data_IF_498406855392
#
_entry.id   IF_498406855392
#
_cell.length_a   1.000
_cell.length_b   1.000
_cell.length_c   1.000
_cell.angle_alpha   90.00
_cell.angle_beta   90.00
_cell.angle_gamma   90.00
#
_symmetry.space_group_name_H-M   'P 1'
#
loop_
_entity.id
_entity.type
_entity.pdbx_description
1 polymer ?
#
# COMPACT_ATOMS: atom_id res chain seq x y z
N UNK A 1 -6.95 -22.19 -7.13
CA UNK A 1 -7.41 -22.50 -6.02
C UNK A 1 -6.15 -22.02 -5.11
N UNK A 2 -5.60 -21.47 -4.87
CA UNK A 2 -4.05 -20.58 -4.67
C UNK A 2 -4.95 -19.19 -3.59
N UNK A 3 -4.38 -19.42 -2.18
CA UNK A 3 -4.77 -18.36 -0.89
C UNK A 3 -5.47 -17.41 -0.61
N UNK A 4 -6.74 -17.65 -1.14
CA UNK A 4 -8.24 -16.88 -0.62
C UNK A 4 -7.98 -16.77 1.30
N UNK A 5 -7.16 -17.78 1.90
CA UNK A 5 -6.95 -17.69 3.27
C UNK A 5 -6.40 -16.76 4.53
N UNK A 6 -5.55 -15.85 3.50
CA UNK A 6 -4.96 -14.79 4.03
C UNK A 6 -5.93 -13.85 4.71
N UNK A 7 -7.31 -13.93 4.68
CA UNK A 7 -8.44 -12.58 4.95
C UNK A 7 -8.45 -12.72 6.26
N UNK A 8 -8.23 -13.45 6.94
CA UNK A 8 -8.45 -13.88 8.89
C UNK A 8 -7.36 -14.79 9.81
N UNK A 9 -6.02 -14.18 9.36
CA UNK A 9 -5.20 -14.49 10.62
C UNK A 9 -4.99 -13.00 10.82
N UNK A 10 -5.01 -13.60 12.57
CA UNK A 10 -4.82 -12.08 13.24
C UNK A 10 -3.38 -11.81 12.98
N UNK A 11 -2.96 -10.66 12.82
CA UNK A 11 -1.62 -9.92 12.38
C UNK A 11 -0.73 -10.10 13.18
N UNK A 12 -1.39 -10.37 14.52
CA UNK A 12 -0.64 -10.82 16.20
C UNK A 12 -0.27 -12.70 15.44
N UNK A 13 -1.02 -13.09 15.03
CA UNK A 13 -0.11 -14.83 14.87
C UNK A 13 1.16 -14.91 13.61
N UNK A 14 0.88 -13.65 13.28
CA UNK A 14 2.66 -13.69 11.87
C UNK A 14 3.86 -13.86 12.28
N UNK A 15 4.49 -15.11 12.04
CA UNK A 15 5.82 -14.79 12.28
C UNK A 15 6.88 -13.67 11.44
N UNK A 16 7.10 -12.93 11.78
CA UNK A 16 8.03 -11.43 11.37
C UNK A 16 9.01 -12.05 11.12
N UNK A 17 9.79 -11.86 9.89
CA UNK A 17 11.17 -12.65 9.30
C UNK A 17 11.45 -11.13 8.73
N UNK A 18 12.84 -11.31 8.88
CA UNK A 18 13.71 -10.04 7.92
C UNK A 18 13.80 -9.96 6.94
N UNK A 19 13.04 -10.81 5.92
CA UNK A 19 12.31 -10.68 4.66
C UNK A 19 11.39 -9.57 4.93
N UNK A 20 10.42 -8.77 5.59
CA UNK A 20 9.28 -8.34 5.68
C UNK A 20 9.68 -6.99 5.95
N UNK A 21 10.59 -6.53 5.93
CA UNK A 21 11.64 -5.17 5.80
C UNK A 21 11.99 -5.15 3.87
N UNK A 22 11.39 -4.00 3.14
CA UNK A 22 11.98 -4.01 1.66
C UNK A 22 13.25 -3.21 1.89
N UNK A 23 13.90 -3.50 0.71
CA UNK A 23 15.75 -2.24 0.54
C UNK A 23 15.07 -0.85 0.83
N UNK A 24 14.13 -0.62 0.59
CA UNK A 24 13.44 0.86 1.02
C UNK A 24 12.82 1.27 2.39
N UNK A 25 13.22 0.01 3.54
CA UNK A 25 12.64 0.00 4.85
C UNK A 25 11.80 -0.34 5.25
N UNK A 26 10.80 0.04 4.24
CA UNK A 26 9.28 -0.25 4.37
C UNK A 26 8.77 -1.28 4.89
N UNK A 27 7.75 -1.57 5.74
CA UNK A 27 7.52 -2.65 6.55
C UNK A 27 6.36 -3.50 5.75
N UNK A 28 6.26 -4.83 5.15
CA UNK A 28 5.22 -4.80 4.22
C UNK A 28 3.74 -5.21 5.32
N UNK A 29 4.02 -5.55 6.45
CA UNK A 29 3.14 -5.37 7.35
C UNK A 29 2.18 -4.52 7.49
N UNK A 30 2.49 -3.13 7.49
CA UNK A 30 1.74 -1.65 7.05
C UNK A 30 1.27 -1.61 5.67
N UNK A 31 2.03 -2.24 4.94
CA UNK A 31 1.31 -1.73 3.38
C UNK A 31 0.42 -2.46 2.69
N UNK A 32 -0.09 -0.99 1.88
CA UNK A 32 -1.65 -1.39 1.81
C UNK A 32 -1.56 -2.19 0.64
N UNK A 33 -0.69 -2.40 -0.18
CA UNK A 33 -0.64 -2.91 -1.43
C UNK A 33 -0.39 -4.85 -0.74
N UNK A 34 0.28 -5.02 0.07
CA UNK A 34 0.44 -6.43 0.71
C UNK A 34 -0.61 -7.10 1.28
N UNK A 35 -1.43 -5.71 2.48
CA UNK A 35 -3.15 -6.15 3.17
C UNK A 35 -3.84 -6.42 1.89
N UNK A 36 -4.07 -5.93 0.81
CA UNK A 36 -4.65 -6.53 -0.13
C UNK A 36 -6.15 -5.32 0.10
N UNK A 37 -6.11 -4.79 1.18
CA UNK A 37 -7.40 -4.10 1.92
C UNK A 37 -8.19 -3.51 0.88
N UNK A 38 -7.35 -2.45 0.09
CA UNK A 38 -8.30 -1.15 -0.36
C UNK A 38 -8.65 -2.48 -1.76
N UNK A 39 -7.84 -2.99 -2.82
CA UNK A 39 -8.34 -4.00 -3.27
C UNK A 39 -9.17 -4.58 -3.60
N UNK A 40 -9.69 -5.47 -2.11
CA UNK A 40 -10.22 -6.37 -1.72
C UNK A 40 -11.95 -5.14 -1.75
N UNK A 41 -11.50 -4.43 -1.18
CA UNK A 41 -12.61 -3.23 -1.15
C UNK A 41 -13.11 -3.13 -2.87
N UNK A 42 -12.08 -2.52 -3.50
CA UNK A 42 -12.01 -2.48 -4.85
C UNK A 42 -12.69 -3.10 -5.27
N UNK A 43 -12.37 -4.71 -5.30
CA UNK A 43 -13.03 -5.46 -5.78
C UNK A 43 -14.76 -6.20 -5.99
N UNK A 44 -15.04 -6.16 -4.41
CA UNK A 44 -16.16 -5.86 -4.32
C UNK A 44 -17.46 -4.86 -4.35
N UNK A 45 -17.02 -3.84 -4.52
CA UNK A 45 -17.59 -2.51 -4.55
C UNK A 45 -17.97 -2.61 -6.26
N UNK A 46 -16.81 -3.44 -6.99
CA UNK A 46 -16.81 -3.52 -8.37
C UNK A 46 -17.90 -4.34 -8.64
N UNK A 47 -17.97 -5.59 -8.23
CA UNK A 47 -18.69 -6.81 -8.55
C UNK A 47 -19.97 -6.18 -8.04
N UNK A 48 -20.44 -5.72 -6.65
CA UNK A 48 -22.02 -4.96 -6.26
C UNK A 48 -22.33 -3.90 -7.56
N UNK A 49 -21.66 -3.33 -8.14
CA UNK A 49 -21.91 -2.57 -8.94
C UNK A 49 -22.69 -3.24 -10.23
N UNK A 50 -21.61 -4.02 -10.59
CA UNK A 50 -21.99 -4.87 -11.49
C UNK A 50 -23.26 -5.59 -11.83
N UNK A 51 -23.30 -6.25 -10.69
CA UNK A 51 -24.68 -6.90 -10.75
C UNK A 51 -25.71 -6.41 -10.34
N UNK A 52 -25.64 -5.17 -10.05
CA UNK A 52 -26.93 -4.04 -10.25
C UNK A 52 -26.66 -3.44 -11.47
N UNK A 53 -26.15 -3.68 -12.31
CA UNK A 53 -26.02 -3.14 -13.75
C UNK A 53 -26.29 -1.64 -13.60
N UNK A 54 -25.38 -1.33 -12.25
CA UNK A 54 -25.55 0.01 -11.92
C UNK A 54 -25.03 1.49 -12.91
N UNK A 55 -24.20 1.06 -13.95
CA UNK A 55 -24.07 2.03 -15.46
C UNK A 55 -25.27 2.89 -15.83
N UNK A 56 -26.37 1.92 -15.95
CA UNK A 56 -27.69 2.17 -16.91
C UNK A 56 -28.36 3.04 -15.77
N UNK A 57 -28.23 2.97 -14.45
CA UNK A 57 -28.39 3.67 -13.38
C UNK A 57 -27.98 5.29 -12.98
N UNK A 58 -26.40 4.91 -13.52
CA UNK A 58 -25.82 6.31 -13.15
C UNK A 58 -26.54 7.65 -14.29
N UNK A 59 -25.98 6.34 -15.65
CA UNK A 59 -26.61 7.50 -16.88
C UNK A 59 -27.85 7.95 -17.04
N UNK A 60 -28.72 7.21 -16.28
CA UNK A 60 -30.40 7.55 -16.06
C UNK A 60 -30.32 8.65 -15.43
N UNK A 61 -29.99 8.62 -14.20
CA UNK A 61 -30.19 9.94 -12.47
C UNK A 61 -29.42 11.28 -13.36
N UNK A 62 -28.02 11.25 -13.40
CA UNK A 62 -27.62 12.12 -14.32
C UNK A 62 -28.45 13.19 -15.15
N UNK A 63 -29.28 12.02 -16.28
CA UNK A 63 -30.48 13.01 -17.19
C UNK A 63 -31.26 13.04 -16.59
N UNK A 64 -31.91 12.16 -15.90
CA UNK A 64 -33.30 12.97 -15.37
C UNK A 64 -32.95 14.02 -14.26
N UNK A 65 -32.80 13.97 -13.36
CA UNK A 65 -32.75 14.72 -12.29
C UNK A 65 -31.45 15.77 -12.23
N UNK A 66 -30.62 16.14 -13.38
CA UNK A 66 -29.53 17.34 -12.89
C UNK A 66 -29.08 17.19 -11.90
N UNK A 67 -29.04 16.33 -10.72
CA UNK A 67 -28.04 16.06 -9.71
C UNK A 67 -27.43 14.89 -9.77
N UNK A 68 -26.04 14.64 -9.16
CA UNK A 68 -25.47 13.69 -9.36
C UNK A 68 -24.74 13.89 -10.48
N UNK A 69 -24.26 15.03 -11.17
CA UNK A 69 -22.91 14.90 -12.42
C UNK A 69 -22.00 14.15 -11.99
N UNK A 70 -21.03 14.30 -11.10
CA UNK A 70 -20.00 12.94 -11.58
C UNK A 70 -20.74 12.02 -11.96
N UNK A 71 -21.55 10.64 -11.23
CA UNK A 71 -22.05 9.92 -12.25
C UNK A 71 -22.26 10.01 -13.79
N UNK A 72 -21.54 11.18 -14.00
CA UNK A 72 -21.60 10.92 -15.93
C UNK A 72 -20.51 10.40 -16.07
N UNK A 73 -19.44 10.30 -15.10
CA UNK A 73 -18.21 10.06 -15.53
C UNK A 73 -18.31 8.29 -14.84
N UNK A 74 -18.92 7.90 -14.76
CA UNK A 74 -18.96 6.41 -14.13
C UNK A 74 -17.94 5.45 -14.11
N UNK A 75 -18.12 5.80 -15.87
CA UNK A 75 -17.03 4.59 -16.31
C UNK A 75 -15.44 4.79 -16.53
N UNK A 76 -14.84 6.14 -16.08
CA UNK A 76 -13.74 6.07 -15.26
C UNK A 76 -13.73 5.77 -14.13
N UNK A 77 -14.76 6.37 -13.03
CA UNK A 77 -14.55 5.72 -11.85
C UNK A 77 -14.47 4.28 -12.05
N UNK A 78 -14.91 3.30 -12.71
CA UNK A 78 -15.06 2.01 -12.83
C UNK A 78 -13.73 1.80 -13.13
N UNK A 79 -13.07 2.28 -14.36
CA UNK A 79 -11.30 2.05 -14.61
C UNK A 79 -10.74 2.29 -13.40
N UNK A 80 -10.65 3.24 -12.78
CA UNK A 80 -9.70 3.66 -11.41
C UNK A 80 -9.79 2.18 -10.46
N UNK A 81 -11.57 1.80 -10.11
CA UNK A 81 -11.61 0.43 -9.41
C UNK A 81 -11.04 -0.34 -10.01
N UNK A 82 -10.97 -0.73 -11.27
CA UNK A 82 -10.38 -1.92 -11.66
C UNK A 82 -8.68 -1.86 -11.20
N UNK A 83 -7.98 -0.76 -11.45
CA UNK A 83 -6.91 -0.63 -11.15
C UNK A 83 -6.24 -0.72 -9.77
N UNK A 84 -7.43 -0.03 -8.70
CA UNK A 84 -7.14 -0.19 -7.69
C UNK A 84 -7.57 -1.63 -6.96
N UNK A 85 -8.36 -2.46 -7.72
CA UNK A 85 -8.58 -4.02 -7.63
C UNK A 85 -6.89 -4.90 -8.11
N UNK A 86 -6.13 -4.40 -8.55
CA UNK A 86 -5.10 -4.73 -9.40
C UNK A 86 -3.60 -4.79 -8.47
N UNK A 87 -3.81 -3.60 -7.56
CA UNK A 87 -3.00 -3.16 -6.77
C UNK A 87 -2.60 -3.92 -5.51
N UNK A 88 -2.48 -5.01 -5.97
CA UNK A 88 -2.13 -6.28 -5.02
C UNK A 88 -0.41 -6.70 -4.75
N UNK A 89 0.20 -6.68 -3.83
CA UNK A 89 1.69 -7.60 -3.74
C UNK A 89 1.15 -9.09 -3.55
N UNK A 90 1.81 -10.23 -4.38
CA UNK A 90 1.52 -11.18 -4.01
C UNK A 90 2.51 -12.42 -3.89
N UNK A 91 3.91 -11.18 -3.92
CA UNK A 91 4.65 -11.47 -2.65
C UNK A 91 5.84 -9.99 -1.88
N UNK A 92 6.50 -10.04 -0.93
CA UNK A 92 7.08 -9.37 -0.53
C UNK A 92 8.00 -9.26 -1.56
N UNK A 93 8.85 -7.65 -1.33
CA UNK A 93 9.55 -7.16 -2.17
C UNK A 93 10.94 -7.69 -2.34
N UNK A 94 11.15 -8.48 -1.17
CA UNK A 94 12.51 -9.39 -1.23
C UNK A 94 12.49 -10.47 -1.62
N UNK A 95 11.32 -11.39 -1.91
CA UNK A 95 10.74 -12.51 -2.32
C UNK A 95 10.24 -12.15 -3.97
N UNK A 96 9.99 -10.93 -4.22
CA UNK A 96 9.40 -11.15 -5.60
C UNK A 96 10.13 -10.56 -6.32
N UNK A 97 9.87 -10.86 -7.62
CA UNK A 97 10.46 -10.92 -8.86
C UNK A 97 9.58 -9.54 -9.77
N UNK A 98 8.74 -9.26 -9.42
CA UNK A 98 7.82 -8.15 -9.51
C UNK A 98 8.71 -6.28 -9.61
N UNK A 99 9.53 -6.59 -8.69
CA UNK A 99 10.27 -5.27 -8.61
C UNK A 99 11.54 -5.09 -9.12
N UNK A 100 11.58 -5.81 -10.45
CA UNK A 100 12.77 -5.94 -11.46
C UNK A 100 13.43 -4.44 -11.52
N UNK A 101 11.87 -3.53 -11.89
CA UNK A 101 12.29 -1.97 -12.69
C UNK A 101 12.73 -1.74 -11.38
N UNK A 102 12.46 -1.84 -9.91
CA UNK A 102 12.88 -1.10 -8.67
C UNK A 102 14.18 -0.46 -8.63
N UNK A 103 14.55 1.33 -8.80
CA UNK A 103 15.72 1.58 -9.00
C UNK A 103 16.43 1.07 -7.72
N UNK A 104 16.06 1.71 -6.28
CA UNK A 104 16.16 1.12 -4.68
C UNK A 104 16.82 -0.27 -5.11
N UNK A 105 16.16 -1.14 -5.24
CA UNK A 105 16.36 -2.59 -5.14
C UNK A 105 18.13 -2.98 -5.53
N UNK A 106 17.81 -2.34 -6.99
CA UNK A 106 19.10 -2.76 -8.19
C UNK A 106 20.24 -2.05 -7.62
N UNK A 107 19.76 -0.84 -6.91
CA UNK A 107 21.13 -0.56 -6.24
C UNK A 107 21.95 -0.71 -4.85
N UNK A 108 20.53 -1.28 -4.30
CA UNK A 108 21.04 -2.09 -3.14
C UNK A 108 21.77 -3.77 -3.47
N UNK A 109 21.34 -4.01 -4.22
CA UNK A 109 21.80 -5.65 -4.88
C UNK A 109 23.25 -5.15 -5.94
N UNK A 110 23.59 -4.41 -6.69
CA UNK A 110 24.18 -3.30 -6.88
C UNK A 110 25.06 -3.51 -6.20
N UNK A 111 25.44 -2.49 -4.77
CA UNK A 111 26.08 -2.25 -3.80
C UNK A 111 26.19 -3.46 -2.25
N UNK A 112 25.87 -4.54 -2.76
CA UNK A 112 26.16 -5.51 -2.09
C UNK A 112 25.16 -5.23 -0.40
N UNK A 113 23.92 -4.51 -0.40
CA UNK A 113 23.85 -4.10 1.08
C UNK A 113 22.32 -4.73 0.98
N UNK A 114 22.15 -4.83 2.48
CA UNK A 114 20.67 -5.44 2.22
C UNK A 114 19.38 -4.56 2.54
N UNK A 115 19.67 -3.32 2.41
CA UNK A 115 19.00 -2.09 2.42
C UNK A 115 19.25 -0.38 2.40
N UNK A 116 18.60 0.25 2.69
CA UNK A 116 19.09 1.55 2.32
C UNK A 116 19.56 1.85 3.47
N UNK A 117 19.29 1.58 4.48
CA UNK A 117 20.04 1.68 6.18
C UNK A 117 21.51 1.55 5.92
N UNK A 118 21.79 0.27 5.70
CA UNK A 118 23.76 0.36 4.88
C UNK A 118 24.08 1.20 4.33
N UNK A 119 23.80 2.13 3.60
CA UNK A 119 24.37 2.81 2.61
C UNK A 119 25.18 3.95 3.20
N UNK A 120 26.26 4.28 2.84
CA UNK A 120 27.28 4.84 3.48
C UNK A 120 26.98 6.19 3.19
N UNK A 121 26.13 6.05 1.95
CA UNK A 121 26.31 7.65 1.37
C UNK A 121 24.92 8.28 0.88
N UNK A 122 24.20 7.77 2.05
CA UNK A 122 22.34 7.82 1.88
C UNK A 122 21.92 9.41 1.95
N UNK A 123 22.70 10.17 2.40
CA UNK A 123 22.71 11.90 2.33
C UNK A 123 22.51 12.40 1.18
N UNK A 124 23.99 12.03 0.09
CA UNK A 124 23.46 12.25 -1.20
C UNK A 124 22.85 11.73 -1.75
N UNK A 125 22.68 10.36 -1.85
CA UNK A 125 22.09 9.29 -2.73
C UNK A 125 21.20 9.71 -3.56
N UNK A 126 22.00 9.59 -4.97
CA UNK A 126 21.12 9.96 -6.74
C UNK A 126 20.16 9.26 -6.59
N UNK A 127 19.43 8.06 -5.99
CA UNK A 127 18.37 7.49 -6.61
C UNK A 127 17.32 8.03 -5.73
N UNK A 128 17.53 8.39 -4.33
CA UNK A 128 16.89 9.16 -3.44
C UNK A 128 16.30 10.39 -4.22
N UNK A 129 17.01 11.33 -5.02
CA UNK A 129 17.13 12.55 -5.47
C UNK A 129 15.68 12.71 -5.88
N UNK A 130 15.34 11.85 -6.82
CA UNK A 130 14.25 11.32 -7.88
C UNK A 130 12.60 11.52 -6.72
N UNK A 131 12.94 11.54 -5.45
CA UNK A 131 11.60 11.86 -4.37
C UNK A 131 11.33 13.19 -3.93
N UNK A 132 9.97 13.66 -4.00
CA UNK A 132 9.82 15.24 -3.06
C UNK A 132 10.41 14.84 -2.02
N UNK A 133 11.46 16.28 -2.01
CA UNK A 133 12.07 16.71 -0.49
C UNK A 133 11.49 16.03 0.77
N UNK A 134 10.19 16.38 1.07
CA UNK A 134 9.86 15.57 2.32
C UNK A 134 9.85 14.13 2.30
N UNK A 135 9.05 13.99 1.44
CA UNK A 135 9.46 12.13 1.27
C UNK A 135 11.20 11.66 1.66
N UNK A 136 11.84 12.46 0.83
CA UNK A 136 13.26 11.96 0.69
C UNK A 136 13.92 11.98 1.98
N UNK A 137 13.33 13.27 2.72
CA UNK A 137 14.12 13.55 3.98
C UNK A 137 13.18 12.64 5.20
N UNK A 138 11.82 12.13 5.15
CA UNK A 138 11.49 10.93 5.45
C UNK A 138 12.09 9.28 5.82
N UNK A 139 12.74 9.70 4.66
CA UNK A 139 13.11 7.99 3.94
C UNK A 139 14.37 7.90 4.50
N UNK A 140 15.25 8.96 4.94
CA UNK A 140 16.72 9.08 5.42
C UNK A 140 16.50 9.30 7.21
N UNK A 141 15.40 9.66 7.26
CA UNK A 141 15.16 9.36 8.72
C UNK A 141 15.00 8.39 9.30
N UNK A 142 14.20 7.34 8.15
CA UNK A 142 13.65 5.95 8.30
C UNK A 142 15.23 4.79 8.59
N UNK A 143 15.93 5.33 7.12
CA UNK A 143 16.75 4.70 7.62
C UNK A 143 18.50 4.98 8.74
N UNK A 144 18.20 5.80 9.38
CA UNK A 144 18.85 6.53 10.23
C UNK A 144 18.74 5.72 11.36
N UNK A 145 17.08 5.31 11.89
CA UNK A 145 16.34 4.87 12.61
C UNK A 145 16.42 3.10 12.50
N UNK A 146 16.76 2.50 11.67
CA UNK A 146 16.73 1.10 11.45
C UNK A 146 18.09 0.72 11.69
N UNK A 147 19.34 1.79 10.82
CA UNK A 147 20.51 1.78 11.33
C UNK A 147 21.00 2.06 12.61
N UNK A 148 19.86 2.84 13.99
CA UNK A 148 20.30 2.88 15.06
C UNK A 148 20.00 1.76 16.03
N UNK A 149 18.83 1.15 15.41
CA UNK A 149 18.31 0.62 16.62
C UNK A 149 18.33 -1.01 16.27
N UNK A 150 18.95 -1.41 14.51
CA UNK A 150 18.98 -2.74 14.23
C UNK A 150 17.95 -3.08 13.68
N UNK A 151 17.76 -3.83 12.34
CA UNK A 151 16.55 -4.54 11.69
C UNK A 151 15.53 -5.39 12.84
N UNK A 152 16.22 -6.26 13.53
CA UNK A 152 15.46 -6.91 14.55
C UNK A 152 13.79 -5.84 15.20
N UNK A 153 14.91 -5.10 16.15
CA UNK A 153 14.09 -4.19 16.70
C UNK A 153 13.21 -3.26 16.00
N UNK A 154 13.48 -2.75 14.92
CA UNK A 154 12.43 -1.88 14.21
C UNK A 154 11.53 -2.82 13.34
N UNK A 155 11.68 -4.14 13.20
CA UNK A 155 10.67 -5.25 12.30
C UNK A 155 9.62 -5.63 13.72
N UNK A 156 10.13 -5.51 14.95
CA UNK A 156 9.32 -5.43 16.16
C UNK A 156 8.30 -4.47 16.43
N UNK A 157 8.68 -3.49 16.49
CA UNK A 157 8.16 -1.94 16.52
C UNK A 157 6.98 -1.42 15.46
N UNK A 158 7.49 -1.95 14.01
CA UNK A 158 6.69 -1.80 13.23
C UNK A 158 5.79 -2.58 12.93
N UNK A 159 6.06 -3.71 13.24
CA UNK A 159 4.71 -5.12 13.57
C UNK A 159 3.88 -4.78 14.20
N UNK A 160 3.92 -4.21 15.74
CA UNK A 160 3.17 -3.58 16.44
C UNK A 160 2.81 -2.24 16.55
N UNK A 161 2.70 -1.61 15.46
CA UNK A 161 2.12 -0.29 15.37
C UNK A 161 1.03 -0.80 14.03
N UNK A 162 1.68 -1.69 13.02
CA UNK A 162 0.58 -2.20 12.30
C UNK A 162 -0.21 -2.61 12.59
N UNK A 163 -0.15 -3.63 13.99
CA UNK A 163 -1.38 -4.02 14.74
C UNK A 163 -2.32 -3.13 15.45
N UNK A 164 -1.32 -2.12 15.87
CA UNK A 164 -2.69 -1.05 16.54
C UNK A 164 -3.18 -0.37 15.91
N UNK A 165 -2.99 0.21 14.29
CA UNK A 165 -3.38 0.90 13.58
C UNK A 165 -4.49 -0.06 13.03
N UNK A 166 -4.25 -0.93 12.83
CA UNK A 166 -5.93 -2.03 12.38
C UNK A 166 -6.68 -2.17 13.66
N UNK A 167 -6.16 -2.02 14.67
CA UNK A 167 -6.97 -2.37 16.01
C UNK A 167 -8.16 -1.03 16.16
N UNK A 168 -7.31 0.24 15.48
CA UNK A 168 -7.63 1.65 15.64
C UNK A 168 -8.78 1.78 14.33
N UNK A 169 -8.32 1.19 13.26
CA UNK A 169 -9.47 1.44 12.31
C UNK A 169 -10.74 0.55 12.13
N UNK A 170 -11.27 0.02 12.83
CA UNK A 170 -12.34 -0.89 13.79
C UNK A 170 -13.14 0.76 14.32
N UNK A 171 -12.80 1.53 14.97
CA UNK A 171 -13.31 2.42 15.04
C UNK A 171 -13.64 3.38 14.02
N UNK A 172 -14.71 3.50 13.10
CA UNK A 172 -15.50 4.36 12.31
C UNK A 172 -14.69 5.82 12.28
N UNK A 173 -13.93 6.19 10.96
CA UNK A 173 -14.15 7.69 10.93
C UNK A 173 -15.31 8.82 10.88
N UNK A 174 -15.10 9.65 11.74
CA UNK A 174 -16.11 10.65 11.71
C UNK A 174 -15.50 11.47 10.31
N UNK A 175 -16.30 10.81 9.28
CA UNK A 175 -15.83 11.85 7.90
C UNK A 175 -17.44 11.88 7.53
N UNK A 176 -18.30 12.87 7.68
CA UNK A 176 -19.29 13.46 6.99
C UNK A 176 -18.71 13.55 5.67
N UNK A 177 -19.31 13.38 4.38
CA UNK A 177 -19.09 14.33 3.03
C UNK A 177 -19.29 15.43 3.39
N UNK A 178 -18.38 16.30 2.67
CA UNK A 178 -18.92 18.10 2.53
C UNK A 178 -20.47 17.97 1.96
N UNK A 179 -21.39 18.52 2.40
CA UNK A 179 -22.95 18.59 2.00
C UNK A 179 -22.42 20.16 1.53
N UNK A 180 -22.40 20.31 -0.12
CA UNK A 180 -22.47 21.50 -0.61
C UNK A 180 -24.00 21.73 -0.87
#
# INVERSE_FOLDING_TARGET
>A
MRDTQRSRLSMESIPISETWIAFCGHYCGSCHLYRGEIADLAKELLRRLKDAQFQKTAEGVHEFSGRFRDLADYRRFSDALCELDSLRCTRICRLSDASKNCRVRRCCEHQEIAGCWECETIESCAVLNGLNPDLRQHRIALFSEIRHMGVREYLSQAHRRAIEESAMRILPPNQTCPSE
#
